data_IF_489892816886
#
_entry.id   IF_489892816886
#
_cell.length_a   1.000
_cell.length_b   1.000
_cell.length_c   1.000
_cell.angle_alpha   90.00
_cell.angle_beta   90.00
_cell.angle_gamma   90.00
#
_symmetry.space_group_name_H-M   'P 1'
#
loop_
_entity.id
_entity.type
_entity.pdbx_description
1 polymer ?
#
# COMPACT_ATOMS: atom_id res chain seq x y z
N UNK A 1 -6.99 -9.29 22.61
CA UNK A 1 -8.34 -9.99 22.52
C UNK A 1 -9.01 -9.50 21.37
N UNK A 2 -9.49 -10.05 20.24
CA UNK A 2 -10.49 -9.43 19.98
C UNK A 2 -11.87 -9.69 20.70
N UNK A 3 -13.32 -8.98 20.71
CA UNK A 3 -14.07 -8.80 21.69
C UNK A 3 -14.53 -10.13 20.95
N UNK A 4 -15.28 -11.15 22.11
CA UNK A 4 -15.98 -12.73 21.69
C UNK A 4 -17.24 -11.90 20.88
N UNK A 5 -17.71 -11.37 20.29
CA UNK A 5 -19.00 -11.32 19.69
C UNK A 5 -20.14 -12.29 19.52
N UNK A 6 -19.75 -13.75 19.89
CA UNK A 6 -20.77 -14.91 20.24
C UNK A 6 -21.29 -14.59 20.85
N UNK A 7 -21.30 -14.07 22.50
CA UNK A 7 -21.92 -14.00 23.36
C UNK A 7 -22.87 -12.77 23.78
N UNK A 8 -23.23 -11.92 22.88
CA UNK A 8 -24.35 -10.83 23.12
C UNK A 8 -25.59 -11.22 23.93
N UNK A 9 -26.02 -12.21 25.12
CA UNK A 9 -27.35 -12.63 25.48
C UNK A 9 -28.16 -11.46 26.07
N UNK A 10 -28.83 -11.47 25.91
CA UNK A 10 -30.47 -10.40 26.72
C UNK A 10 -31.09 -11.42 27.15
N UNK A 11 -31.26 -10.58 28.31
CA UNK A 11 -32.50 -11.42 28.95
C UNK A 11 -33.63 -11.19 28.61
N UNK A 12 -34.69 -12.15 28.52
CA UNK A 12 -36.28 -11.28 28.11
C UNK A 12 -36.75 -11.91 29.53
N UNK A 13 -37.45 -11.02 29.81
CA UNK A 13 -38.52 -11.03 31.02
C UNK A 13 -39.88 -11.28 31.06
N UNK A 14 -40.77 -11.94 31.88
CA UNK A 14 -41.93 -12.34 31.46
C UNK A 14 -43.15 -11.57 32.85
N UNK A 15 -43.95 -11.36 32.60
CA UNK A 15 -45.17 -10.28 33.62
C UNK A 15 -45.27 -11.36 34.58
N UNK A 16 -44.86 -10.29 35.89
CA UNK A 16 -45.40 -11.06 36.99
C UNK A 16 -43.87 -12.36 37.71
N UNK A 17 -42.89 -11.91 36.85
CA UNK A 17 -41.77 -12.48 37.02
C UNK A 17 -40.56 -11.74 38.68
N UNK A 18 -40.41 -12.61 39.28
CA UNK A 18 -39.56 -11.91 40.88
C UNK A 18 -37.86 -11.50 40.19
N UNK A 19 -37.37 -10.56 40.21
CA UNK A 19 -36.48 -10.32 39.64
C UNK A 19 -35.33 -10.55 40.90
N UNK A 20 -34.44 -11.65 40.58
CA UNK A 20 -33.00 -11.43 41.51
C UNK A 20 -31.33 -10.55 40.99
N UNK A 21 -30.81 -10.68 41.94
CA UNK A 21 -29.35 -10.31 41.81
C UNK A 21 -28.73 -9.91 40.52
N UNK A 22 -28.95 -11.73 39.74
CA UNK A 22 -28.31 -12.15 38.78
C UNK A 22 -29.26 -11.66 37.31
N UNK A 23 -30.12 -10.70 37.40
CA UNK A 23 -30.81 -10.63 36.35
C UNK A 23 -30.10 -8.60 35.90
N UNK A 24 -30.00 -8.04 37.07
CA UNK A 24 -29.24 -6.96 36.81
C UNK A 24 -28.12 -7.15 36.57
N UNK A 25 -27.35 -8.23 36.91
CA UNK A 25 -25.96 -8.06 36.82
C UNK A 25 -25.78 -8.37 34.69
N UNK A 26 -26.75 -9.41 34.65
CA UNK A 26 -26.53 -9.97 33.44
C UNK A 26 -27.07 -8.69 32.28
N UNK A 27 -27.63 -7.71 32.63
CA UNK A 27 -28.72 -6.94 32.02
C UNK A 27 -27.62 -5.77 32.10
N UNK A 28 -26.80 -5.79 33.02
CA UNK A 28 -26.07 -4.64 32.81
C UNK A 28 -24.67 -5.06 32.17
N UNK A 29 -24.01 -6.45 31.88
CA UNK A 29 -23.47 -7.30 31.06
C UNK A 29 -23.84 -6.96 29.87
N UNK A 30 -25.02 -7.33 29.45
CA UNK A 30 -25.40 -6.84 27.91
C UNK A 30 -25.26 -5.59 27.99
N UNK A 31 -25.55 -4.77 28.15
CA UNK A 31 -25.66 -3.30 27.69
C UNK A 31 -24.70 -2.52 27.49
N UNK A 32 -23.70 -3.44 28.12
CA UNK A 32 -21.81 -2.80 28.09
C UNK A 32 -21.47 -3.72 27.37
N UNK A 33 -21.74 -4.89 27.18
CA UNK A 33 -20.95 -5.68 25.91
C UNK A 33 -21.49 -5.21 24.78
N UNK A 34 -23.17 -4.91 24.61
CA UNK A 34 -23.19 -4.00 23.22
C UNK A 34 -22.75 -2.72 22.90
N UNK A 35 -22.46 -1.59 23.87
CA UNK A 35 -22.16 -0.94 23.52
C UNK A 35 -20.42 -0.92 23.43
N UNK A 36 -20.01 -2.07 24.17
CA UNK A 36 -18.23 -1.94 23.51
C UNK A 36 -18.31 -2.81 22.32
N UNK A 37 -18.85 -3.77 21.98
CA UNK A 37 -19.09 -4.29 20.47
C UNK A 37 -19.54 -3.19 19.16
N UNK A 38 -20.17 -2.30 19.58
CA UNK A 38 -20.57 -1.13 18.60
C UNK A 38 -19.39 -0.14 18.73
N UNK A 39 -18.78 0.20 19.38
CA UNK A 39 -18.13 0.92 19.48
C UNK A 39 -16.38 0.40 18.79
N UNK A 40 -15.90 -1.32 19.10
CA UNK A 40 -14.70 -1.36 18.20
C UNK A 40 -15.51 -1.90 17.07
N UNK A 41 -16.27 -2.23 16.71
CA UNK A 41 -17.23 -2.92 15.30
C UNK A 41 -17.18 -1.98 14.52
N UNK A 42 -17.08 -0.33 14.43
CA UNK A 42 -17.94 0.94 14.04
C UNK A 42 -16.59 1.73 14.13
N UNK A 43 -15.47 1.69 14.98
CA UNK A 43 -14.79 3.17 15.71
C UNK A 43 -13.74 1.89 15.96
N UNK A 44 -12.26 2.44 15.17
CA UNK A 44 -10.66 2.29 16.02
C UNK A 44 -10.83 2.76 17.41
N UNK A 45 -10.04 2.25 18.27
CA UNK A 45 -9.54 3.00 19.54
C UNK A 45 -8.98 4.45 19.25
N UNK A 46 -8.80 4.83 20.44
CA UNK A 46 -8.16 6.57 20.60
C UNK A 46 -9.08 7.57 21.05
N UNK A 47 -8.42 8.60 20.81
CA UNK A 47 -8.60 9.69 21.18
C UNK A 47 -10.05 10.71 20.12
N UNK A 48 -11.58 11.20 20.80
CA UNK A 48 -12.16 11.16 20.34
C UNK A 48 -11.87 12.55 20.27
N UNK A 49 -11.91 13.45 21.71
CA UNK A 49 -11.22 14.89 21.30
C UNK A 49 -10.65 15.30 23.10
N UNK A 50 -10.08 16.26 22.72
CA UNK A 50 -9.18 16.97 23.62
C UNK A 50 -7.73 16.20 23.92
N UNK A 51 -7.48 15.87 25.20
CA UNK A 51 -6.23 14.53 25.89
C UNK A 51 -5.42 15.50 24.89
N UNK A 52 -4.91 16.44 25.07
CA UNK A 52 -3.54 17.49 24.49
C UNK A 52 -2.95 16.94 25.75
N UNK A 53 -1.33 17.08 24.99
CA UNK A 53 0.10 16.07 26.01
C UNK A 53 0.43 17.92 26.12
N UNK A 54 0.64 18.30 27.54
CA UNK A 54 1.91 18.71 27.57
C UNK A 54 2.91 18.60 28.46
N UNK A 55 4.10 19.12 28.53
CA UNK A 55 4.89 19.21 29.88
C UNK A 55 5.85 20.32 30.30
N UNK A 56 6.11 20.42 31.82
CA UNK A 56 7.04 21.01 32.60
C UNK A 56 8.02 20.39 33.19
N UNK A 57 9.39 20.52 33.16
CA UNK A 57 10.24 19.54 33.77
C UNK A 57 9.92 18.31 33.73
N UNK A 58 9.80 17.84 34.71
CA UNK A 58 9.58 16.37 34.93
C UNK A 58 8.22 15.72 34.88
N UNK A 59 7.01 16.92 35.11
CA UNK A 59 5.82 16.77 34.84
C UNK A 59 5.24 16.66 33.27
N UNK A 60 4.73 15.47 33.11
CA UNK A 60 3.12 15.74 31.39
C UNK A 60 2.44 15.40 32.18
N UNK A 61 1.04 16.52 31.49
CA UNK A 61 -0.04 16.39 31.51
C UNK A 61 -0.67 16.27 30.72
N UNK A 62 -1.78 15.95 30.47
CA UNK A 62 -3.14 15.55 29.58
C UNK A 62 -4.47 16.11 30.00
N UNK A 63 -4.64 17.25 28.80
CA UNK A 63 -5.62 18.30 29.25
C UNK A 63 -7.30 17.00 29.17
N UNK A 64 -8.49 17.83 29.72
CA UNK A 64 -9.33 17.19 29.64
C UNK A 64 -9.90 16.34 28.76
N UNK A 65 -10.24 15.35 27.96
CA UNK A 65 -10.88 14.98 27.14
C UNK A 65 -11.60 13.61 27.34
N UNK A 66 -11.91 12.90 25.99
CA UNK A 66 -12.55 11.79 25.92
C UNK A 66 -11.93 10.95 24.66
N UNK A 67 -11.74 9.59 24.87
CA UNK A 67 -11.02 8.58 24.51
C UNK A 67 -11.45 7.45 24.25
N UNK A 68 -11.09 5.98 23.46
CA UNK A 68 -11.83 4.72 23.83
C UNK A 68 -10.58 4.16 23.55
N UNK A 69 -10.79 3.07 24.62
CA UNK A 69 -9.94 2.02 24.86
C UNK A 69 -9.89 1.08 23.67
N UNK A 70 -8.59 -0.10 23.71
CA UNK A 70 -8.57 -1.26 23.01
C UNK A 70 -9.71 -2.43 22.86
N UNK A 71 -10.43 -2.04 24.27
CA UNK A 71 -11.78 -2.62 24.05
C UNK A 71 -13.06 -2.32 24.01
N UNK A 72 -13.47 -0.80 23.39
CA UNK A 72 -14.38 0.01 23.28
C UNK A 72 -14.76 0.55 24.00
N UNK A 73 -14.16 0.80 25.79
CA UNK A 73 -14.61 1.36 26.80
C UNK A 73 -13.90 2.67 26.62
N UNK A 74 -15.36 3.53 26.75
CA UNK A 74 -14.84 4.86 27.00
C UNK A 74 -14.06 5.21 28.30
N UNK A 75 -12.44 6.15 28.00
CA UNK A 75 -12.01 6.93 28.49
C UNK A 75 -12.48 8.95 29.12
N UNK A 76 -12.77 9.03 30.46
CA UNK A 76 -13.23 10.34 30.50
C UNK A 76 -12.26 10.86 31.05
N UNK A 77 -10.78 11.65 30.65
CA UNK A 77 -10.26 12.60 31.70
C UNK A 77 -11.27 14.31 32.12
N UNK A 78 -11.50 14.68 32.88
CA UNK A 78 -12.71 15.34 33.15
C UNK A 78 -11.66 16.65 33.65
N UNK A 79 -10.49 16.72 33.89
CA UNK A 79 -10.02 17.96 34.63
C UNK A 79 -8.17 17.16 34.05
N UNK A 80 -7.18 18.10 33.77
CA UNK A 80 -5.69 17.85 33.33
C UNK A 80 -5.25 17.16 34.67
N UNK A 81 -4.76 15.92 33.73
CA UNK A 81 -4.02 14.82 34.84
C UNK A 81 -2.90 14.73 34.54
N UNK A 82 -1.73 15.21 35.50
CA UNK A 82 -0.14 15.48 35.62
C UNK A 82 0.17 14.07 35.68
N UNK A 83 1.25 13.58 35.24
CA UNK A 83 2.16 12.56 36.01
C UNK A 83 3.49 12.81 35.89
N UNK A 84 4.21 12.87 37.21
CA UNK A 84 5.52 12.90 37.29
C UNK A 84 6.37 11.79 37.64
N UNK A 85 7.43 12.47 36.44
CA UNK A 85 8.05 10.85 35.87
C UNK A 85 9.27 11.14 36.55
N UNK A 86 9.65 12.09 37.90
CA UNK A 86 11.18 12.14 38.62
C UNK A 86 11.07 11.22 39.40
N UNK A 87 9.90 10.42 39.88
CA UNK A 87 10.88 9.20 40.52
C UNK A 87 10.62 7.61 40.12
N UNK A 88 10.55 7.93 38.70
CA UNK A 88 11.10 6.45 37.39
C UNK A 88 12.09 5.90 37.09
N UNK A 89 13.26 7.36 37.19
CA UNK A 89 14.29 7.26 36.45
C UNK A 89 14.73 6.61 35.30
N UNK A 90 13.88 7.16 34.27
CA UNK A 90 14.22 6.90 33.17
C UNK A 90 15.06 7.42 32.10
N UNK A 91 15.99 6.85 31.40
CA UNK A 91 17.20 6.81 31.06
C UNK A 91 16.97 8.18 29.73
N UNK A 92 18.32 8.78 29.07
CA UNK A 92 17.73 9.83 27.82
C UNK A 92 17.24 9.09 26.65
N UNK A 93 15.74 9.63 26.43
CA UNK A 93 15.07 8.94 24.97
C UNK A 93 14.20 9.00 24.88
N UNK A 94 12.99 8.34 24.08
CA UNK A 94 11.82 8.55 23.47
C UNK A 94 11.08 8.04 24.09
N UNK A 95 9.56 8.54 24.94
CA UNK A 95 9.12 7.19 25.64
C UNK A 95 7.73 7.85 25.09
N UNK A 96 6.56 6.51 24.98
CA UNK A 96 5.34 6.52 24.67
C UNK A 96 4.52 6.98 26.54
N UNK A 97 3.30 7.85 26.24
CA UNK A 97 2.79 8.18 27.12
C UNK A 97 1.44 7.47 26.84
N UNK A 98 0.73 6.89 27.47
CA UNK A 98 -0.60 6.14 27.68
C UNK A 98 -1.61 6.19 28.63
N UNK A 99 -2.94 6.26 27.60
CA UNK A 99 -3.51 6.15 28.83
C UNK A 99 -4.59 5.21 29.07
N UNK A 100 -4.63 4.67 30.12
CA UNK A 100 -5.86 3.17 30.62
C UNK A 100 -6.59 3.65 31.79
N UNK A 101 -7.80 2.66 32.02
CA UNK A 101 -8.16 2.52 33.28
C UNK A 101 -6.66 1.81 34.17
N UNK A 102 -7.10 2.47 35.62
CA UNK A 102 -6.69 1.49 36.57
C UNK A 102 -7.73 1.65 37.36
N UNK A 103 -7.57 0.21 38.43
CA UNK A 103 -8.41 -0.02 39.53
C UNK A 103 -7.65 0.37 40.59
N UNK A 104 -8.41 1.14 40.81
CA UNK A 104 -7.71 1.93 42.16
C UNK A 104 -8.61 0.85 43.46
N UNK A 105 -7.86 0.06 43.50
CA UNK A 105 -7.92 -1.38 44.62
C UNK A 105 -7.08 -0.57 46.11
N UNK A 106 -7.05 0.53 46.30
CA UNK A 106 -6.75 1.38 47.74
C UNK A 106 -7.71 1.44 48.41
N UNK A 107 -8.87 2.00 48.01
CA UNK A 107 -10.26 2.10 48.88
C UNK A 107 -10.73 0.90 48.99
N UNK A 108 -10.79 0.59 50.04
CA UNK A 108 -11.44 -1.10 51.56
C UNK A 108 -12.01 -1.79 50.66
N UNK A 109 -10.98 -2.95 50.84
CA UNK A 109 -11.91 -3.96 50.40
C UNK A 109 -11.64 -4.48 52.11
N UNK A 110 -12.54 -4.07 53.05
CA UNK A 110 -13.18 -4.75 54.21
C UNK A 110 -14.13 -4.76 54.06
N UNK A 111 -14.62 -6.07 53.84
CA UNK A 111 -16.19 -6.99 54.40
C UNK A 111 -17.32 -6.78 53.21
N UNK A 112 -16.97 -8.43 53.15
CA UNK A 112 -17.50 -8.94 51.76
C UNK A 112 -19.05 -8.89 51.99
N UNK A 113 -19.85 -7.89 52.50
CA UNK A 113 -21.10 -7.74 52.79
C UNK A 113 -21.58 -6.57 52.44
N UNK A 114 -20.86 -5.38 51.99
CA UNK A 114 -21.20 -3.93 51.73
C UNK A 114 -21.32 -3.71 50.62
N UNK A 115 -22.08 -2.55 49.73
CA UNK A 115 -21.46 -2.28 48.13
C UNK A 115 -20.50 -1.74 48.36
N UNK A 116 -19.63 -2.09 46.96
CA UNK A 116 -18.31 -2.13 47.03
C UNK A 116 -18.86 -0.93 45.64
N UNK A 117 -18.71 0.23 45.66
CA UNK A 117 -18.19 1.59 44.89
C UNK A 117 -16.69 1.25 44.16
N UNK A 118 -16.43 0.99 42.71
CA UNK A 118 -15.13 0.69 42.23
C UNK A 118 -15.58 2.16 41.37
N UNK A 119 -14.21 2.87 41.80
CA UNK A 119 -14.45 4.09 40.87
C UNK A 119 -13.10 3.74 39.69
N UNK A 120 -13.52 3.78 38.78
CA UNK A 120 -12.91 3.41 37.34
C UNK A 120 -12.22 4.62 37.03
N UNK A 121 -11.26 4.82 37.09
CA UNK A 121 -10.58 6.73 36.45
C UNK A 121 -9.44 5.99 35.51
N UNK A 122 -9.10 7.10 34.57
CA UNK A 122 -8.14 6.94 33.05
C UNK A 122 -7.64 7.87 34.27
N UNK A 123 -6.02 6.71 33.88
CA UNK A 123 -4.92 7.44 34.40
C UNK A 123 -3.78 7.09 33.35
N UNK A 124 -2.71 8.38 33.38
CA UNK A 124 -1.41 7.99 32.38
C UNK A 124 -0.61 7.22 33.17
N UNK A 125 -0.10 6.10 31.99
CA UNK A 125 0.47 4.82 32.46
C UNK A 125 1.64 5.32 32.18
N UNK A 126 2.94 4.52 32.95
CA UNK A 126 4.60 5.08 33.30
C UNK A 126 4.73 4.97 32.00
N UNK A 127 5.68 6.04 31.33
CA UNK A 127 5.96 6.12 30.16
C UNK A 127 7.07 4.57 29.98
N UNK A 128 6.46 4.16 28.37
CA UNK A 128 7.53 3.06 28.07
C UNK A 128 8.44 3.25 26.48
N UNK A 129 9.07 2.55 26.22
CA UNK A 129 9.81 2.63 25.11
C UNK A 129 9.32 1.69 24.05
N UNK A 130 8.69 1.20 24.03
CA UNK A 130 7.79 0.23 23.26
C UNK A 130 6.11 1.13 23.53
N UNK A 131 5.71 0.63 22.41
CA UNK A 131 4.31 0.91 21.82
C UNK A 131 3.51 -0.04 22.83
N UNK A 132 2.77 0.31 24.27
CA UNK A 132 1.60 0.09 24.78
C UNK A 132 1.18 -1.35 24.71
N UNK A 133 0.75 -2.48 24.82
CA UNK A 133 -0.24 -3.15 24.46
C UNK A 133 -1.55 -2.58 24.66
N UNK A 134 -2.59 -3.15 24.26
CA UNK A 134 -4.26 -3.04 24.35
C UNK A 134 -4.55 -3.53 25.44
N UNK A 135 -5.24 -3.08 26.15
CA UNK A 135 -6.70 -2.05 25.95
C UNK A 135 -5.55 -0.35 26.32
N UNK A 136 -4.53 -0.36 26.58
CA UNK A 136 -4.04 1.01 26.61
C UNK A 136 -4.01 1.99 25.34
N UNK A 137 -4.25 3.35 25.45
CA UNK A 137 -4.31 4.19 24.03
C UNK A 137 -2.99 4.78 23.99
N UNK A 138 -2.33 5.39 22.91
CA UNK A 138 -1.03 6.09 23.02
C UNK A 138 -1.46 7.40 23.18
N UNK A 139 -1.55 8.42 23.37
CA UNK A 139 -1.43 10.51 23.63
C UNK A 139 -0.65 10.68 22.71
N UNK A 140 0.56 10.13 22.74
CA UNK A 140 1.90 10.64 22.16
C UNK A 140 3.40 10.36 22.96
N UNK A 141 4.31 10.55 22.87
CA UNK A 141 5.49 10.05 22.71
C UNK A 141 5.87 12.09 23.60
N UNK A 142 7.04 11.66 24.83
CA UNK A 142 7.81 12.34 25.80
C UNK A 142 9.22 12.09 24.82
N UNK A 143 10.30 12.88 24.86
CA UNK A 143 11.85 12.87 24.91
C UNK A 143 12.23 13.24 26.00
N UNK A 144 12.91 12.55 26.73
CA UNK A 144 13.65 12.88 28.32
C UNK A 144 15.10 13.22 28.18
N UNK A 145 15.41 13.99 28.55
CA UNK A 145 16.97 14.44 28.17
C UNK A 145 17.77 14.05 29.45
N UNK A 146 19.48 14.08 29.36
CA UNK A 146 20.24 13.71 30.40
C UNK A 146 19.83 14.08 31.74
N UNK A 147 19.14 15.06 31.75
CA UNK A 147 18.80 15.79 33.23
C UNK A 147 17.72 15.30 33.22
N UNK A 148 16.90 14.31 33.02
CA UNK A 148 15.79 13.70 33.60
C UNK A 148 14.32 14.73 33.13
N UNK A 149 14.41 15.82 32.80
CA UNK A 149 13.09 16.34 32.51
C UNK A 149 12.81 16.40 30.97
N UNK A 150 11.71 16.15 30.61
CA UNK A 150 11.05 16.43 29.43
C UNK A 150 11.45 17.15 28.30
N UNK A 151 12.02 17.37 27.47
CA UNK A 151 12.82 18.17 26.43
C UNK A 151 11.71 18.39 25.24
N UNK A 152 10.84 17.50 24.87
CA UNK A 152 9.84 17.31 23.69
C UNK A 152 8.53 16.83 23.93
N UNK A 153 7.47 16.89 23.25
CA UNK A 153 6.08 16.41 23.43
C UNK A 153 5.88 16.18 21.66
N UNK A 154 5.60 15.03 21.58
CA UNK A 154 5.29 15.01 20.44
C UNK A 154 3.89 14.32 20.32
N UNK A 155 2.55 14.83 19.96
CA UNK A 155 1.19 13.95 19.32
C UNK A 155 1.56 13.25 18.48
N UNK A 156 2.23 13.39 17.50
CA UNK A 156 2.16 12.56 15.93
C UNK A 156 1.51 10.86 16.26
N UNK A 157 2.12 10.47 17.12
CA UNK A 157 2.22 9.20 17.40
C UNK A 157 0.60 8.38 18.02
N UNK A 158 -0.21 9.84 18.37
CA UNK A 158 -1.68 9.54 19.48
C UNK A 158 -2.69 8.83 18.54
N UNK A 159 -3.07 7.76 19.21
CA UNK A 159 -4.40 6.79 18.72
C UNK A 159 -5.34 7.60 18.49
N UNK A 160 -5.95 8.04 17.26
CA UNK A 160 -7.25 8.95 16.90
C UNK A 160 -7.96 8.09 16.88
N UNK A 161 -9.17 8.37 17.21
CA UNK A 161 -10.79 7.60 17.03
C UNK A 161 -11.06 7.86 15.97
N UNK A 162 -11.30 7.09 14.98
CA UNK A 162 -11.48 7.22 13.25
C UNK A 162 -12.70 5.95 13.72
N UNK A 163 -13.81 6.25 12.27
CA UNK A 163 -14.74 5.12 11.86
C UNK A 163 -13.68 4.11 11.47
N UNK A 164 -14.22 2.60 12.11
CA UNK A 164 -13.66 1.51 11.42
C UNK A 164 -13.74 0.97 10.37
N UNK A 165 -14.85 1.72 9.67
CA UNK A 165 -15.83 1.03 8.12
C UNK A 165 -14.81 1.88 7.52
N UNK A 166 -14.88 1.18 6.19
CA UNK A 166 -14.64 1.69 4.81
C UNK A 166 -15.73 1.61 4.14
N UNK A 167 -16.28 2.76 4.35
CA UNK A 167 -17.34 3.22 3.90
C UNK A 167 -17.69 4.02 2.42
N UNK A 168 -17.90 2.75 1.62
CA UNK A 168 -17.78 3.54 -0.03
C UNK A 168 -19.33 3.96 -0.02
N UNK A 169 -19.42 5.41 -0.78
CA UNK A 169 -20.66 6.18 -0.73
C UNK A 169 -21.72 5.15 -2.01
N UNK A 170 -22.92 4.89 -1.76
CA UNK A 170 -23.55 4.23 -3.08
C UNK A 170 -23.43 5.67 -4.07
N UNK A 171 -23.06 5.01 -5.49
CA UNK A 171 -22.39 4.97 -6.40
C UNK A 171 -22.77 6.90 -7.22
N UNK A 172 -23.04 7.49 -6.45
CA UNK A 172 -23.53 8.88 -7.15
C UNK A 172 -22.17 10.11 -6.41
N UNK A 173 -21.28 9.72 -5.19
CA UNK A 173 -20.05 10.53 -5.31
C UNK A 173 -19.40 10.90 -6.17
N UNK A 174 -18.99 12.14 -7.16
CA UNK A 174 -17.82 12.00 -8.30
C UNK A 174 -16.28 12.55 -7.65
N UNK A 175 -16.41 11.59 -6.81
CA UNK A 175 -15.14 12.34 -6.08
C UNK A 175 -14.14 10.59 -5.71
N UNK A 176 -13.06 10.65 -6.10
CA UNK A 176 -12.15 8.88 -5.49
C UNK A 176 -11.93 9.06 -4.38
N UNK A 177 -12.37 8.22 -4.07
CA UNK A 177 -11.81 7.80 -2.38
C UNK A 177 -10.57 6.76 -2.38
N UNK A 178 -9.91 7.29 -1.29
CA UNK A 178 -8.64 6.71 -0.79
C UNK A 178 -8.69 5.53 0.38
N UNK A 179 -8.21 4.32 0.32
CA UNK A 179 -8.15 3.49 1.23
C UNK A 179 -7.16 3.72 2.03
N UNK A 180 -6.84 3.84 3.56
CA UNK A 180 -5.36 4.05 4.00
C UNK A 180 -5.49 3.11 4.93
N UNK A 181 -4.50 1.74 4.60
CA UNK A 181 -4.46 0.77 5.68
C UNK A 181 -2.93 1.70 6.87
N UNK A 182 -3.14 2.12 7.88
CA UNK A 182 -1.18 2.07 8.54
C UNK A 182 -1.27 0.49 9.41
N UNK A 183 -0.42 0.15 8.68
CA UNK A 183 0.66 -1.13 9.30
C UNK A 183 1.50 -0.56 9.25
N UNK A 184 2.67 -0.79 10.63
CA UNK A 184 4.16 -0.43 10.68
C UNK A 184 5.10 -1.13 9.65
N UNK A 185 4.98 -0.33 8.58
CA UNK A 185 5.78 -0.99 7.70
C UNK A 185 5.62 -1.36 6.04
N UNK A 186 6.70 -1.22 4.91
CA UNK A 186 5.76 -0.62 3.29
C UNK A 186 4.67 -1.32 3.05
N UNK A 187 3.74 -0.44 3.44
CA UNK A 187 2.07 -1.18 2.79
C UNK A 187 1.81 -0.17 1.55
N UNK A 188 1.02 -1.36 0.90
CA UNK A 188 0.88 -1.10 -0.46
C UNK A 188 0.01 0.98 -0.18
N UNK A 189 -0.01 1.73 -1.06
CA UNK A 189 -0.83 2.95 -1.28
C UNK A 189 -1.34 3.26 -2.90
N UNK A 190 -2.58 3.73 -3.06
CA UNK A 190 -3.70 4.31 -3.98
C UNK A 190 -4.80 3.64 -3.51
N UNK A 191 -6.08 4.34 -4.46
CA UNK A 191 -7.32 4.24 -4.39
C UNK A 191 -7.34 2.99 -5.43
N UNK A 192 -7.92 1.82 -4.62
CA UNK A 192 -8.95 0.91 -5.06
C UNK A 192 -10.45 1.23 -5.36
N UNK A 193 -10.49 1.15 -6.48
CA UNK A 193 -12.21 1.27 -7.21
C UNK A 193 -12.71 -0.63 -7.82
N UNK A 194 -13.23 -0.93 -7.41
CA UNK A 194 -14.54 -1.66 -7.63
C UNK A 194 -15.43 -1.88 -8.46
N UNK A 195 -15.84 -1.61 -9.75
CA UNK A 195 -16.78 -1.20 -10.12
C UNK A 195 -17.60 -2.22 -11.18
N UNK A 196 -18.83 -2.52 -11.94
CA UNK A 196 -19.18 -3.16 -12.82
C UNK A 196 -18.85 -2.88 -14.34
N UNK A 197 -18.03 -3.26 -15.28
CA UNK A 197 -18.33 -2.76 -16.34
C UNK A 197 -19.97 -3.36 -17.30
N UNK A 198 -20.16 -2.08 -17.95
CA UNK A 198 -21.03 -2.04 -19.01
C UNK A 198 -21.10 -3.51 -20.34
N UNK A 199 -21.58 -4.52 -19.28
CA UNK A 199 -22.41 -5.63 -20.98
C UNK A 199 -21.84 -7.01 -20.33
N UNK A 200 -21.01 -7.35 -19.39
CA UNK A 200 -20.64 -8.97 -19.69
C UNK A 200 -20.58 -9.23 -17.71
N UNK A 201 -20.61 -8.75 -16.48
CA UNK A 201 -20.80 -9.51 -15.64
C UNK A 201 -18.96 -9.63 -15.02
N UNK A 202 -17.91 -9.17 -15.54
CA UNK A 202 -16.67 -9.12 -15.03
C UNK A 202 -16.24 -8.21 -14.17
N UNK A 203 -15.72 -8.79 -12.91
CA UNK A 203 -15.07 -7.73 -12.15
C UNK A 203 -14.37 -7.46 -12.05
N UNK A 204 -13.46 -6.25 -12.69
CA UNK A 204 -11.60 -5.75 -12.64
C UNK A 204 -10.90 -4.97 -11.40
N UNK A 205 -10.29 -5.10 -11.53
CA UNK A 205 -9.24 -4.34 -10.59
C UNK A 205 -8.96 -3.47 -10.82
N UNK A 206 -9.16 -2.21 -10.99
CA UNK A 206 -8.74 -0.98 -12.07
C UNK A 206 -7.80 -0.07 -10.93
N UNK A 207 -6.06 -0.04 -10.76
CA UNK A 207 -5.72 0.77 -10.25
C UNK A 207 -5.28 2.20 -11.32
N UNK A 208 -6.25 3.22 -10.73
CA UNK A 208 -6.11 4.85 -11.70
C UNK A 208 -5.76 5.77 -10.78
N UNK A 209 -4.52 5.88 -11.13
CA UNK A 209 -4.10 7.56 -10.22
C UNK A 209 -4.30 8.50 -11.42
N UNK A 210 -5.03 9.56 -10.96
CA UNK A 210 -5.44 10.64 -11.21
C UNK A 210 -4.61 11.72 -10.74
N UNK A 211 -3.89 12.24 -12.15
CA UNK A 211 -2.80 12.89 -12.11
C UNK A 211 -2.95 14.37 -11.42
N UNK A 212 -2.80 15.01 -10.16
CA UNK A 212 -3.04 15.73 -9.85
C UNK A 212 -3.05 17.35 -10.69
N UNK A 213 -3.84 18.53 -10.74
CA UNK A 213 -3.35 19.80 -11.34
C UNK A 213 -1.84 20.23 -11.00
N UNK A 214 -0.91 19.94 -12.31
CA UNK A 214 -0.11 20.71 -12.17
C UNK A 214 0.87 18.89 -12.13
N UNK A 215 0.93 17.77 -12.16
CA UNK A 215 1.56 16.46 -11.77
C UNK A 215 2.07 16.28 -13.46
N UNK A 216 3.55 16.33 -13.68
CA UNK A 216 3.82 15.76 -14.89
C UNK A 216 3.75 14.26 -15.59
N UNK A 217 4.43 12.94 -14.08
CA UNK A 217 4.10 12.12 -14.25
C UNK A 217 3.54 11.43 -13.18
N UNK A 218 2.97 9.90 -13.35
CA UNK A 218 2.91 8.97 -12.65
C UNK A 218 2.84 7.77 -12.71
N UNK A 219 3.46 7.18 -11.12
CA UNK A 219 4.12 6.00 -11.74
C UNK A 219 2.77 4.73 -11.19
N UNK A 220 2.05 4.18 -11.85
CA UNK A 220 1.22 3.39 -11.81
C UNK A 220 1.30 1.55 -11.59
N UNK A 221 2.79 1.22 -11.97
CA UNK A 221 2.96 0.09 -11.54
C UNK A 221 4.94 0.24 -11.11
N UNK A 222 5.35 -0.92 -10.04
CA UNK A 222 7.33 -1.21 -9.48
C UNK A 222 6.91 -2.27 -8.97
N UNK A 223 8.27 -2.96 -10.03
CA UNK A 223 8.57 -4.22 -9.70
C UNK A 223 10.05 -4.35 -9.11
N UNK A 224 9.94 -4.53 -7.68
CA UNK A 224 11.36 -4.68 -7.17
C UNK A 224 12.10 -6.13 -7.41
N UNK A 225 12.97 -6.49 -7.53
CA UNK A 225 13.33 -7.68 -7.27
C UNK A 225 14.10 -7.97 -5.90
N UNK A 226 13.23 -9.09 -4.99
CA UNK A 226 13.42 -9.09 -3.15
C UNK A 226 15.05 -9.38 -3.29
N UNK A 227 16.11 -9.58 -3.99
CA UNK A 227 17.45 -10.44 -4.00
C UNK A 227 18.30 -9.46 -4.57
N UNK A 228 19.21 -9.35 -4.07
CA UNK A 228 20.53 -8.50 -4.72
C UNK A 228 20.40 -7.22 -5.01
N UNK A 229 19.68 -6.44 -4.56
CA UNK A 229 20.11 -4.84 -4.71
C UNK A 229 19.88 -3.57 -5.77
N UNK A 230 19.52 -4.91 -6.77
CA UNK A 230 19.02 -3.54 -8.15
C UNK A 230 18.27 -4.53 -8.85
N UNK A 231 16.69 -3.85 -9.44
CA UNK A 231 16.42 -3.87 -10.43
C UNK A 231 15.21 -3.42 -10.36
N UNK A 232 14.19 -1.77 -10.17
CA UNK A 232 13.04 -1.80 -10.14
C UNK A 232 12.72 -1.77 -11.61
N UNK A 233 12.16 -2.19 -11.93
CA UNK A 233 11.36 -1.72 -13.52
C UNK A 233 10.10 -0.61 -13.08
N UNK A 234 9.76 0.42 -13.88
CA UNK A 234 8.79 0.84 -13.60
C UNK A 234 7.98 0.90 -14.29
N UNK A 235 5.87 1.24 -14.45
CA UNK A 235 5.81 1.65 -15.60
C UNK A 235 4.91 3.17 -15.28
N UNK A 236 4.97 4.15 -15.73
CA UNK A 236 4.49 5.21 -15.91
C UNK A 236 3.62 5.97 -16.66
N UNK A 237 2.34 6.51 -16.73
CA UNK A 237 1.75 7.60 -17.27
C UNK A 237 1.79 8.74 -17.30
N UNK A 238 1.96 9.44 -18.50
CA UNK A 238 2.51 10.97 -18.29
C UNK A 238 1.13 11.99 -19.09
N UNK A 239 0.96 12.98 -17.90
CA UNK A 239 -0.10 13.78 -18.18
C UNK A 239 -0.30 14.88 -19.47
N UNK A 240 1.07 15.05 -19.65
CA UNK A 240 1.85 15.48 -20.85
C UNK A 240 2.45 16.58 -19.88
N UNK A 241 3.99 16.64 -20.78
CA UNK A 241 5.27 17.42 -20.86
C UNK A 241 5.28 18.31 -21.22
N UNK A 242 5.66 20.35 -20.48
CA UNK A 242 5.42 21.21 -21.21
C UNK A 242 6.90 21.38 -22.26
N UNK A 243 7.49 20.49 -22.42
CA UNK A 243 8.60 20.06 -23.09
C UNK A 243 8.62 19.78 -24.75
N UNK A 244 7.30 19.37 -24.71
CA UNK A 244 7.07 18.88 -26.21
C UNK A 244 6.82 17.06 -26.43
N UNK A 245 8.03 16.31 -25.40
CA UNK A 245 7.90 15.23 -25.60
C UNK A 245 6.58 14.53 -24.55
N UNK A 246 5.92 14.05 -25.53
CA UNK A 246 4.55 13.56 -25.68
C UNK A 246 4.39 11.76 -25.00
N UNK A 247 5.19 11.80 -24.33
CA UNK A 247 4.85 9.71 -23.88
C UNK A 247 3.98 10.14 -22.61
N UNK A 248 2.65 9.13 -23.16
CA UNK A 248 1.34 8.98 -22.73
C UNK A 248 1.45 7.69 -21.49
N UNK A 249 2.50 6.83 -21.97
CA UNK A 249 3.13 5.79 -21.16
C UNK A 249 4.46 5.24 -21.60
N UNK A 250 4.95 4.87 -20.40
CA UNK A 250 6.68 4.70 -20.84
C UNK A 250 6.94 3.54 -19.66
N UNK A 251 7.70 3.02 -19.85
CA UNK A 251 8.74 1.43 -18.94
C UNK A 251 9.97 2.55 -18.69
N UNK A 252 10.64 2.52 -17.72
CA UNK A 252 11.45 2.64 -16.63
C UNK A 252 12.53 1.08 -16.57
N UNK A 253 13.54 0.64 -16.57
CA UNK A 253 14.19 0.09 -16.23
C UNK A 253 15.61 0.93 -15.49
N UNK A 254 16.02 0.36 -14.25
CA UNK A 254 17.25 0.95 -13.55
C UNK A 254 17.29 2.50 -13.97
N UNK A 255 15.80 3.35 -13.29
CA UNK A 255 16.11 4.96 -13.72
C UNK A 255 16.19 5.37 -15.44
N UNK A 256 16.16 4.46 -16.47
CA UNK A 256 16.44 5.12 -17.67
C UNK A 256 14.63 4.49 -18.45
N UNK A 257 14.29 5.18 -19.36
CA UNK A 257 12.79 4.85 -19.73
C UNK A 257 13.76 3.99 -20.67
N UNK A 258 13.13 3.14 -21.10
CA UNK A 258 13.29 2.34 -21.90
C UNK A 258 12.43 2.08 -23.27
N UNK A 259 11.56 2.49 -22.80
CA UNK A 259 9.85 2.60 -23.99
C UNK A 259 9.44 3.11 -23.62
N UNK A 260 8.63 3.83 -24.59
CA UNK A 260 7.62 5.05 -24.50
C UNK A 260 6.64 4.87 -25.85
N UNK A 261 5.06 5.34 -25.18
CA UNK A 261 4.34 5.41 -26.54
C UNK A 261 3.47 6.75 -26.41
N UNK A 262 3.67 7.29 -27.29
CA UNK A 262 3.24 8.74 -27.34
C UNK A 262 1.70 8.99 -27.40
N UNK A 263 1.18 10.38 -27.16
CA UNK A 263 0.13 10.90 -27.33
C UNK A 263 -0.07 10.94 -29.02
N UNK A 264 0.19 10.79 -29.65
CA UNK A 264 -0.09 10.34 -31.57
C UNK A 264 -0.17 8.63 -31.29
N UNK A 265 0.27 8.12 -30.80
CA UNK A 265 -0.03 6.72 -30.29
C UNK A 265 1.88 6.23 -30.88
N UNK A 266 2.61 6.86 -31.31
CA UNK A 266 3.86 6.29 -31.69
C UNK A 266 4.59 5.40 -30.41
N UNK A 267 5.04 4.59 -30.66
CA UNK A 267 6.04 3.65 -29.91
C UNK A 267 7.78 3.90 -29.80
N UNK A 268 8.06 4.29 -29.21
CA UNK A 268 9.71 4.62 -29.00
C UNK A 268 10.47 3.33 -28.05
N UNK A 269 11.85 3.33 -28.45
CA UNK A 269 12.17 2.62 -28.13
C UNK A 269 14.26 3.47 -27.16
N UNK A 270 14.65 3.01 -26.50
CA UNK A 270 15.46 3.65 -26.46
C UNK A 270 16.69 3.48 -27.03
N UNK A 271 17.53 4.01 -27.71
CA UNK A 271 18.57 3.82 -29.14
C UNK A 271 19.41 5.31 -28.87
N UNK A 272 19.57 5.40 -28.21
CA UNK A 272 20.99 6.82 -27.64
C UNK A 272 22.09 6.05 -28.14
N UNK A 273 23.19 6.52 -28.82
CA UNK A 273 24.39 6.05 -29.26
C UNK A 273 25.83 6.08 -28.31
N UNK A 274 25.02 7.06 -27.22
CA UNK A 274 26.26 7.30 -25.97
C UNK A 274 25.85 6.34 -24.94
N UNK A 275 24.55 5.31 -25.16
CA UNK A 275 24.56 4.37 -24.01
C UNK A 275 24.87 2.87 -24.81
N UNK A 276 25.50 2.98 -25.98
CA UNK A 276 25.52 1.87 -26.63
C UNK A 276 27.81 1.66 -26.83
N UNK A 277 28.09 0.39 -26.40
CA UNK A 277 29.04 0.23 -26.20
C UNK A 277 29.54 -1.40 -27.78
N UNK A 278 30.65 -1.42 -27.93
CA UNK A 278 31.15 -2.38 -28.89
C UNK A 278 29.91 -2.38 -30.38
N UNK A 279 29.69 -0.88 -31.02
CA UNK A 279 29.13 -0.66 -31.88
C UNK A 279 29.70 -1.33 -33.60
N UNK A 280 28.94 -2.61 -33.76
CA UNK A 280 29.84 -3.32 -34.59
C UNK A 280 28.35 -3.34 -36.47
N UNK A 281 28.94 -3.10 -37.18
CA UNK A 281 27.85 -3.51 -38.53
C UNK A 281 27.39 -5.15 -38.31
N UNK A 282 26.23 -4.75 -39.00
CA UNK A 282 25.70 -5.86 -39.03
C UNK A 282 26.26 -7.29 -40.40
N UNK A 283 26.74 -8.11 -40.22
CA UNK A 283 27.34 -9.08 -41.54
C UNK A 283 26.04 -10.15 -41.85
N UNK A 284 26.59 -10.39 -43.05
CA UNK A 284 26.25 -11.80 -43.58
C UNK A 284 24.26 -11.30 -43.52
N UNK A 285 23.56 -10.53 -43.66
CA UNK A 285 22.06 -9.63 -43.10
C UNK A 285 21.18 -10.92 -44.26
N UNK A 286 21.56 -10.64 -45.00
CA UNK A 286 20.67 -11.27 -46.56
C UNK A 286 20.79 -12.51 -45.94
N UNK A 287 22.05 -13.27 -46.57
CA UNK A 287 22.14 -14.58 -45.88
C UNK A 287 21.65 -15.02 -44.68
N UNK A 288 21.73 -14.79 -43.24
CA UNK A 288 21.05 -14.94 -42.29
C UNK A 288 19.37 -14.39 -42.56
N UNK A 289 19.17 -13.60 -42.92
CA UNK A 289 17.78 -13.24 -43.58
C UNK A 289 16.97 -15.11 -44.48
N UNK A 290 17.61 -15.17 -45.21
CA UNK A 290 17.50 -16.17 -46.21
C UNK A 290 17.37 -17.60 -46.19
N UNK A 291 17.83 -17.45 -44.60
CA UNK A 291 18.14 -19.01 -43.67
C UNK A 291 16.83 -18.85 -42.53
N UNK A 292 16.43 -17.88 -42.71
CA UNK A 292 14.70 -17.75 -41.99
C UNK A 292 13.61 -18.16 -42.55
N UNK A 293 13.06 -19.15 -42.11
CA UNK A 293 11.66 -19.50 -42.87
C UNK A 293 10.11 -18.72 -42.26
N UNK A 294 9.61 -17.42 -43.24
CA UNK A 294 8.13 -17.08 -42.63
C UNK A 294 7.16 -18.29 -42.64
N UNK A 295 6.41 -18.06 -41.73
CA UNK A 295 5.40 -19.65 -41.42
C UNK A 295 3.84 -18.51 -41.20
N UNK A 296 2.93 -18.71 -41.70
CA UNK A 296 1.40 -18.59 -40.79
C UNK A 296 0.74 -19.97 -40.41
N UNK A 297 0.67 -19.40 -39.18
CA UNK A 297 0.04 -20.39 -38.00
C UNK A 297 -1.14 -19.87 -37.47
N UNK A 298 -1.68 -21.38 -36.95
CA UNK A 298 -2.82 -20.62 -35.91
C UNK A 298 -2.80 -21.58 -34.61
N UNK A 299 -2.88 -20.59 -33.42
CA UNK A 299 -2.29 -21.02 -32.44
C UNK A 299 -3.43 -22.18 -31.52
N UNK A 300 -2.87 -23.54 -31.37
CA UNK A 300 -3.21 -24.61 -30.68
C UNK A 300 -4.78 -24.93 -30.18
N UNK A 301 -4.66 -23.87 -29.14
CA UNK A 301 -6.20 -23.47 -28.81
C UNK A 301 -7.44 -22.94 -29.98
N UNK A 302 -6.79 -22.45 -30.93
CA UNK A 302 -7.51 -21.98 -32.35
C UNK A 302 -8.10 -20.70 -31.71
N UNK A 303 -7.42 -20.35 -30.79
CA UNK A 303 -7.40 -18.44 -30.46
C UNK A 303 -7.26 -17.64 -31.54
N UNK A 304 -8.19 -16.91 -32.17
CA UNK A 304 -7.78 -15.89 -33.29
C UNK A 304 -7.57 -16.15 -34.69
N UNK A 305 -7.62 -15.36 -35.48
CA UNK A 305 -7.27 -15.41 -37.06
C UNK A 305 -5.56 -16.26 -36.74
N UNK A 306 -5.66 -16.87 -38.24
CA UNK A 306 -4.44 -17.09 -38.54
C UNK A 306 -3.23 -15.95 -38.52
N UNK A 307 -1.98 -16.21 -38.17
CA UNK A 307 -1.28 -15.25 -37.49
C UNK A 307 0.34 -15.44 -38.80
N UNK A 308 1.01 -14.89 -39.43
CA UNK A 308 2.12 -15.06 -39.37
C UNK A 308 3.39 -14.53 -38.73
N UNK A 309 4.67 -15.57 -38.93
CA UNK A 309 5.74 -15.22 -37.80
C UNK A 309 6.80 -16.21 -38.27
N UNK A 310 7.57 -16.87 -37.37
CA UNK A 310 8.55 -17.46 -37.16
C UNK A 310 8.90 -18.10 -36.41
N UNK A 311 9.42 -19.06 -36.17
CA UNK A 311 9.67 -20.60 -35.48
C UNK A 311 10.56 -20.38 -34.81
N UNK A 312 10.54 -20.24 -33.07
CA UNK A 312 11.43 -19.64 -32.73
C UNK A 312 12.60 -20.39 -32.29
N UNK A 313 12.76 -21.83 -32.56
CA UNK A 313 13.85 -22.41 -32.75
C UNK A 313 14.52 -22.62 -34.02
N UNK A 314 14.02 -22.38 -35.24
CA UNK A 314 14.34 -22.13 -36.63
C UNK A 314 15.35 -20.87 -36.20
N UNK A 315 14.74 -19.70 -35.45
CA UNK A 315 15.36 -18.51 -35.50
C UNK A 315 16.54 -18.63 -34.48
N UNK A 316 16.38 -19.81 -33.26
CA UNK A 316 17.81 -19.83 -32.88
C UNK A 316 19.06 -20.65 -33.14
N UNK A 317 18.65 -21.47 -34.10
CA UNK A 317 19.68 -21.85 -34.90
C UNK A 317 20.94 -20.80 -35.73
N UNK A 318 20.23 -19.63 -36.09
CA UNK A 318 20.52 -18.44 -37.05
C UNK A 318 21.10 -17.10 -36.19
N UNK A 319 20.18 -16.93 -35.57
CA UNK A 319 20.00 -15.58 -34.46
C UNK A 319 19.80 -15.74 -33.15
N UNK A 320 20.36 -16.41 -32.13
CA UNK A 320 20.48 -16.95 -30.62
C UNK A 320 19.94 -16.28 -29.81
N UNK A 321 20.88 -14.72 -30.29
CA UNK A 321 20.45 -13.03 -29.52
C UNK A 321 19.44 -12.95 -29.51
N UNK A 322 18.90 -13.37 -30.82
CA UNK A 322 16.91 -12.84 -30.49
C UNK A 322 16.06 -13.83 -29.59
N UNK A 323 16.71 -14.78 -29.28
CA UNK A 323 15.60 -15.70 -28.60
C UNK A 323 15.57 -15.31 -26.86
N UNK A 324 14.74 -15.49 -26.71
CA UNK A 324 14.64 -15.38 -24.90
C UNK A 324 13.78 -16.81 -24.89
N UNK A 325 13.42 -16.80 -23.55
CA UNK A 325 12.41 -17.50 -22.58
C UNK A 325 11.60 -17.09 -21.84
N UNK A 326 10.53 -17.80 -21.65
CA UNK A 326 9.89 -17.06 -20.37
C UNK A 326 10.07 -18.53 -19.06
N UNK A 327 9.36 -17.56 -18.03
CA UNK A 327 9.57 -18.47 -17.25
C UNK A 327 9.03 -20.18 -16.80
N UNK A 328 8.31 -20.77 -17.67
CA UNK A 328 7.69 -21.34 -17.90
C UNK A 328 8.34 -22.29 -19.53
N UNK A 329 10.03 -21.74 -19.43
CA UNK A 329 10.63 -22.70 -20.28
C UNK A 329 10.17 -22.41 -22.12
N UNK A 330 9.02 -21.83 -22.60
CA UNK A 330 8.63 -21.33 -23.74
C UNK A 330 9.94 -20.34 -24.16
N UNK A 331 10.03 -20.91 -25.77
CA UNK A 331 11.26 -19.79 -26.41
C UNK A 331 10.23 -18.59 -27.19
N UNK A 332 10.59 -17.43 -27.20
CA UNK A 332 9.99 -16.23 -27.28
C UNK A 332 11.16 -15.46 -28.42
N UNK A 333 10.42 -14.35 -29.42
CA UNK A 333 11.28 -14.16 -30.21
C UNK A 333 11.40 -12.44 -30.19
N UNK A 334 12.40 -11.77 -30.27
CA UNK A 334 12.63 -10.23 -30.22
C UNK A 334 12.47 -9.73 -31.65
N UNK A 335 11.54 -9.99 -31.67
CA UNK A 335 10.60 -9.56 -33.76
C UNK A 335 11.21 -7.88 -33.55
N UNK A 336 11.56 -7.01 -33.10
CA UNK A 336 11.39 -5.67 -33.11
C UNK A 336 13.22 -5.50 -33.93
N UNK A 337 14.41 -6.46 -33.13
CA UNK A 337 15.57 -6.68 -33.38
C UNK A 337 15.79 -7.23 -34.57
N UNK A 338 14.72 -8.00 -35.48
CA UNK A 338 14.95 -8.09 -36.83
C UNK A 338 15.07 -6.51 -37.93
N UNK A 339 14.78 -5.66 -37.18
CA UNK A 339 14.61 -4.44 -38.06
C UNK A 339 15.90 -3.98 -38.88
N UNK A 340 16.55 -3.88 -37.60
CA UNK A 340 17.82 -3.27 -38.45
C UNK A 340 18.95 -4.67 -39.29
N UNK A 341 18.70 -6.02 -39.01
CA UNK A 341 18.77 -7.02 -39.96
C UNK A 341 17.75 -6.51 -41.56
N UNK A 342 16.65 -6.82 -41.30
CA UNK A 342 16.04 -6.46 -43.14
C UNK A 342 16.66 -5.37 -43.29
N UNK A 343 17.17 -4.06 -42.61
CA UNK A 343 17.57 -2.82 -43.36
C UNK A 343 18.58 -3.17 -43.91
N UNK A 344 19.89 -3.96 -43.60
CA UNK A 344 20.89 -4.56 -44.01
C UNK A 344 21.23 -5.35 -45.06
N UNK A 345 19.95 -6.37 -45.29
CA UNK A 345 19.78 -7.46 -45.61
C UNK A 345 19.23 -6.62 -47.35
N UNK A 346 18.62 -5.62 -46.73
CA UNK A 346 17.77 -4.84 -48.19
C UNK A 346 19.21 -4.26 -48.85
N UNK A 347 20.01 -3.50 -48.11
CA UNK A 347 21.13 -2.31 -48.71
C UNK A 347 22.19 -4.03 -49.60
N UNK A 348 22.71 -4.87 -48.75
CA UNK A 348 23.28 -6.02 -49.44
C UNK A 348 22.50 -6.45 -50.74
N UNK A 349 21.39 -7.02 -50.51
CA UNK A 349 20.40 -7.14 -52.00
C UNK A 349 20.44 -5.91 -52.72
N UNK A 350 20.72 -4.61 -52.70
CA UNK A 350 20.14 -3.82 -53.32
C UNK A 350 22.19 -3.35 -53.91
N UNK A 351 22.91 -3.74 -53.53
CA UNK A 351 24.27 -3.58 -54.00
C UNK A 351 24.99 -4.93 -55.06
N UNK A 352 23.97 -6.16 -54.71
CA UNK A 352 24.48 -6.94 -55.36
C UNK A 352 23.35 -6.86 -57.08
N UNK A 353 22.46 -5.98 -56.36
CA UNK A 353 21.22 -5.93 -58.18
C UNK A 353 22.17 -4.89 -58.52
N UNK A 354 22.89 -4.06 -58.16
CA UNK A 354 23.61 -3.05 -58.86
C UNK A 354 25.10 -3.51 -59.45
N UNK A 355 25.73 -4.26 -58.85
CA UNK A 355 27.24 -5.34 -59.19
C UNK A 355 26.33 -5.56 -60.94
N UNK A 356 25.34 -6.66 -60.97
CA UNK A 356 25.47 -7.44 -61.48
C UNK A 356 24.57 -6.59 -62.72
N UNK A 357 23.96 -5.31 -62.58
CA UNK A 357 23.13 -4.69 -64.02
C UNK A 357 25.00 -3.73 -64.76
N UNK A 358 25.66 -3.57 -63.35
CA UNK A 358 26.82 -2.65 -63.89
C UNK A 358 27.69 -3.87 -65.08
N UNK A 359 27.55 -5.21 -64.15
CA UNK A 359 28.67 -6.12 -65.13
C UNK A 359 27.60 -6.51 -66.37
N UNK A 360 26.62 -6.40 -66.22
CA UNK A 360 25.69 -6.24 -67.66
C UNK A 360 25.95 -5.38 -68.43
N UNK A 361 25.83 -4.07 -67.73
CA UNK A 361 26.24 -3.25 -69.21
C UNK A 361 27.43 -2.85 -69.39
N UNK A 362 28.70 -3.96 -69.03
CA UNK A 362 29.81 -3.80 -69.83
C UNK A 362 30.03 -4.58 -71.19
#
# INVERSE_FOLDING_TARGET
>A
MPPNFNNLVRTYYYQGELLQLADFVRDQRYVRDLVRAQNVSVFSPGVACGLTLSAQGTVVTADAGFAFDGNGVPLVVAQPTPLDISGLQLAAGDYYVSLAYADDSAGNVSNLRTTHTITEQPVLQKPSTDVPPAPAIVLGKITVGPDGNISGVDQSPASKRQLATVLLPPASATAPKSLEATAPGDGLRGPLSVGPLPGDGSTMLQVAQELSPGAKEVSVARFDRLEHGASAAQVRIHARRPEGSAALLSAEVNGREVWSLDEDGTARTLSDGALKVDVQPVEDALGRLEALRPVSFAWADRRGPRRMGLIAQEVEQVLPELVGRTKDGHATVAYGDLVPLLVQAVRELSEEVRRLKAERER
#
